data_IF_315815309634
#
_entry.id   IF_315815309634
#
_cell.length_a   1.000
_cell.length_b   1.000
_cell.length_c   1.000
_cell.angle_alpha   90.00
_cell.angle_beta   90.00
_cell.angle_gamma   90.00
#
_symmetry.space_group_name_H-M   'P 1'
#
loop_
_entity.id
_entity.type
_entity.pdbx_description
1 polymer ?
#
# COMPACT_ATOMS: atom_id res chain seq x y z
N UNK A 1 14.69 15.53 7.26
CA UNK A 1 13.63 14.77 6.78
C UNK A 1 14.42 12.88 6.46
N UNK A 2 15.56 13.04 5.95
CA UNK A 2 16.64 11.41 5.50
C UNK A 2 16.80 10.67 6.83
N UNK A 3 16.65 11.01 8.22
CA UNK A 3 16.86 10.06 9.02
C UNK A 3 15.71 9.61 9.14
N UNK A 4 14.25 10.78 9.51
CA UNK A 4 12.98 9.56 9.64
C UNK A 4 12.83 8.63 8.73
N UNK A 5 13.15 8.62 7.67
CA UNK A 5 13.39 7.44 6.68
C UNK A 5 14.09 6.07 6.50
N UNK A 6 15.47 6.72 7.14
CA UNK A 6 16.31 5.30 7.40
C UNK A 6 15.63 4.50 8.83
N UNK A 7 14.71 5.42 9.65
CA UNK A 7 13.88 4.70 11.29
C UNK A 7 12.68 3.95 10.47
N UNK A 8 12.48 4.32 8.98
CA UNK A 8 11.26 3.40 8.22
C UNK A 8 11.83 1.80 8.37
N UNK A 9 12.86 1.92 8.82
CA UNK A 9 13.73 0.23 8.66
C UNK A 9 13.91 -0.16 9.93
N UNK A 10 13.54 0.58 10.84
CA UNK A 10 13.56 -0.48 12.63
C UNK A 10 13.11 -1.54 13.09
N UNK A 11 13.71 -2.28 13.65
CA UNK A 11 13.11 -3.58 14.27
C UNK A 11 12.07 -3.19 15.19
N UNK A 12 11.64 -2.14 15.58
CA UNK A 12 10.32 -2.27 16.32
C UNK A 12 9.75 -1.69 15.58
N UNK A 13 8.39 -2.39 15.46
CA UNK A 13 7.11 -1.34 14.87
C UNK A 13 7.08 -0.03 14.95
N UNK A 14 6.54 0.27 16.28
CA UNK A 14 6.28 1.59 17.05
C UNK A 14 7.22 2.46 16.35
N UNK A 15 8.10 2.81 16.58
CA UNK A 15 9.61 3.14 15.85
C UNK A 15 8.88 3.81 14.61
N UNK A 16 8.74 2.75 13.11
CA UNK A 16 8.71 2.56 12.40
C UNK A 16 7.09 3.19 12.05
N UNK A 17 6.00 3.22 12.73
CA UNK A 17 5.17 4.05 12.56
C UNK A 17 5.24 5.30 13.30
N UNK A 18 5.84 5.65 13.94
CA UNK A 18 5.72 7.38 14.33
C UNK A 18 7.03 7.91 13.22
N UNK A 19 7.66 7.67 12.91
CA UNK A 19 8.53 7.96 11.79
C UNK A 19 8.04 8.09 10.41
N UNK A 20 7.10 7.37 10.36
CA UNK A 20 6.18 7.22 9.19
C UNK A 20 5.10 8.43 9.05
N UNK A 21 5.00 8.52 10.23
CA UNK A 21 3.58 9.86 10.46
C UNK A 21 4.33 11.31 9.86
N UNK A 22 5.27 11.31 10.14
CA UNK A 22 5.93 12.20 9.67
C UNK A 22 7.06 12.56 8.28
N UNK A 23 6.81 11.20 7.85
CA UNK A 23 7.00 10.84 6.38
C UNK A 23 5.97 11.55 5.73
N UNK A 24 4.60 11.40 5.75
CA UNK A 24 3.35 11.34 5.37
C UNK A 24 3.00 12.42 5.29
N UNK A 25 3.30 13.80 6.14
CA UNK A 25 3.79 14.98 5.88
C UNK A 25 4.25 15.88 4.87
N UNK A 26 5.15 15.16 4.35
CA UNK A 26 6.00 15.76 3.14
C UNK A 26 5.94 15.13 1.79
N UNK A 27 5.79 16.13 1.01
CA UNK A 27 5.92 16.23 -0.66
C UNK A 27 6.30 16.09 -1.38
N UNK A 28 7.48 15.66 -0.63
CA UNK A 28 9.27 15.57 -1.19
C UNK A 28 8.95 13.87 -2.14
N UNK A 29 8.98 14.00 -3.29
CA UNK A 29 9.20 12.32 -4.37
C UNK A 29 10.00 11.76 -3.53
N UNK A 30 10.92 11.70 -2.92
CA UNK A 30 12.14 11.29 -2.76
C UNK A 30 11.42 10.31 -1.18
N UNK A 31 10.35 10.75 -0.86
CA UNK A 31 9.99 9.92 0.10
C UNK A 31 9.00 8.78 -0.02
N UNK A 32 8.72 8.65 -1.52
CA UNK A 32 7.60 7.63 -1.62
C UNK A 32 8.10 6.42 -1.90
N UNK A 33 9.56 5.64 -2.38
CA UNK A 33 10.08 4.51 -1.97
C UNK A 33 9.53 4.27 -0.33
N UNK A 34 9.62 4.70 1.01
CA UNK A 34 9.83 4.59 2.26
C UNK A 34 7.79 4.00 2.59
N UNK A 35 7.46 4.94 2.08
CA UNK A 35 6.19 4.64 2.54
C UNK A 35 5.29 3.54 1.58
N UNK A 36 5.76 3.83 0.37
CA UNK A 36 5.46 2.20 -0.65
C UNK A 36 6.30 0.73 0.33
N UNK A 37 7.25 1.16 0.97
CA UNK A 37 7.74 -0.07 1.14
C UNK A 37 7.13 -0.47 2.40
N UNK A 38 6.50 0.19 3.50
CA UNK A 38 5.99 0.32 4.59
C UNK A 38 4.50 -0.35 4.55
N UNK A 39 4.00 0.05 3.22
CA UNK A 39 2.77 -0.38 2.53
C UNK A 39 2.79 -1.89 2.74
N UNK A 40 4.00 -2.81 2.77
CA UNK A 40 4.46 -4.43 2.16
C UNK A 40 4.54 -4.85 3.69
N UNK A 41 4.66 -4.06 5.04
CA UNK A 41 4.71 -4.60 5.90
C UNK A 41 3.72 -5.52 7.33
N UNK A 42 3.97 -6.37 7.40
CA UNK A 42 3.24 -7.10 8.55
C UNK A 42 1.70 -6.81 9.57
N UNK A 43 2.39 -5.18 9.42
CA UNK A 43 1.87 -4.17 10.36
C UNK A 43 0.51 -3.18 10.41
N UNK A 44 -0.29 -4.13 10.71
CA UNK A 44 -1.67 -3.40 9.93
C UNK A 44 -2.05 -1.91 10.28
N UNK A 45 -1.38 -1.49 11.65
CA UNK A 45 -1.56 -0.34 12.02
C UNK A 45 -0.88 0.61 10.87
N UNK A 46 0.20 0.48 10.16
CA UNK A 46 1.02 0.94 9.36
C UNK A 46 -0.32 1.61 8.23
N UNK A 47 -0.33 0.32 7.61
CA UNK A 47 -2.07 0.50 6.52
C UNK A 47 -2.70 1.62 6.78
N UNK A 48 -3.04 1.49 7.76
CA UNK A 48 -3.76 1.72 8.45
C UNK A 48 -3.39 3.93 8.76
N UNK A 49 -2.33 3.65 9.07
CA UNK A 49 -1.63 5.32 9.16
C UNK A 49 -1.37 5.81 8.08
N UNK A 50 -0.94 5.12 6.59
CA UNK A 50 -0.72 5.59 5.28
C UNK A 50 -1.98 5.70 4.56
N UNK A 51 -2.93 5.15 5.33
CA UNK A 51 -4.09 5.59 4.20
C UNK A 51 -4.59 7.15 5.19
N UNK A 52 -4.79 6.84 6.44
CA UNK A 52 -5.21 8.22 7.13
C UNK A 52 -3.99 9.60 7.02
N UNK A 53 -3.14 9.33 6.28
CA UNK A 53 -1.97 10.13 6.07
C UNK A 53 -1.95 10.67 4.86
N UNK A 54 -2.52 9.98 3.33
CA UNK A 54 -2.32 9.50 2.20
C UNK A 54 -3.95 10.10 1.56
N UNK A 55 -4.56 10.67 2.43
CA UNK A 55 -6.28 11.09 1.88
C UNK A 55 -6.08 11.66 0.44
N UNK A 56 -5.79 12.46 0.06
CA UNK A 56 -5.35 12.87 -1.07
C UNK A 56 -5.34 11.61 -2.56
N UNK A 57 -4.55 10.60 -2.06
CA UNK A 57 -4.64 9.30 -2.50
C UNK A 57 -5.50 8.75 -3.40
N UNK A 58 -6.77 8.63 -3.28
CA UNK A 58 -8.08 8.41 -3.35
C UNK A 58 -8.96 9.90 -4.19
N UNK A 59 -7.93 10.84 -4.41
CA UNK A 59 -8.48 11.81 -5.12
C UNK A 59 -7.74 12.01 -6.13
N UNK A 60 -8.49 11.76 -7.43
CA UNK A 60 -8.54 12.39 -8.45
C UNK A 60 -7.15 13.29 -9.03
N UNK A 61 -6.46 12.88 -9.89
CA UNK A 61 -5.35 14.70 -9.82
C UNK A 61 -5.04 15.31 -8.47
N UNK A 62 -5.06 14.77 -7.47
CA UNK A 62 -4.34 15.74 -5.98
C UNK A 62 -2.66 15.20 -6.41
N UNK A 63 -1.91 15.69 -5.97
CA UNK A 63 -0.29 16.15 -5.83
C UNK A 63 0.25 14.54 -5.39
N UNK A 64 -0.51 14.09 -3.77
CA UNK A 64 -0.50 12.85 -3.48
C UNK A 64 -0.28 11.61 -4.77
N UNK A 65 -1.53 11.55 -5.41
CA UNK A 65 -1.60 10.41 -6.07
C UNK A 65 -0.88 10.73 -7.69
N UNK A 66 -0.74 11.62 -7.78
CA UNK A 66 0.45 12.07 -9.22
C UNK A 66 1.78 11.44 -8.39
N UNK A 67 2.30 11.96 -7.21
CA UNK A 67 3.73 11.88 -6.53
C UNK A 67 4.06 10.06 -6.52
N UNK A 68 2.91 9.57 -5.62
CA UNK A 68 2.73 8.40 -5.82
C UNK A 68 2.54 7.09 -6.91
N UNK A 69 1.71 7.42 -7.59
CA UNK A 69 1.28 7.14 -8.97
C UNK A 69 2.40 7.21 -9.84
N UNK A 70 3.62 8.43 -10.18
CA UNK A 70 4.52 8.67 -10.89
C UNK A 70 5.92 7.87 -9.74
N UNK A 71 5.76 7.90 -9.33
CA UNK A 71 7.01 7.06 -8.02
C UNK A 71 7.14 5.30 -8.69
N UNK A 72 5.42 5.21 -8.68
CA UNK A 72 5.01 3.32 -8.99
C UNK A 72 5.16 3.26 -10.61
N UNK A 73 4.92 3.94 -11.95
CA UNK A 73 5.11 4.39 -13.04
C UNK A 73 6.71 3.84 -13.29
N UNK A 74 7.47 4.41 -12.44
CA UNK A 74 8.47 4.29 -13.11
C UNK A 74 9.41 3.07 -12.29
N UNK A 75 8.55 2.38 -10.79
CA UNK A 75 9.30 1.59 -10.38
C UNK A 75 8.47 0.24 -10.15
N UNK A 76 7.92 -0.49 -11.39
CA UNK A 76 7.05 -1.58 -11.31
C UNK A 76 7.14 -2.51 -10.66
N UNK A 77 8.35 -3.20 -10.70
CA UNK A 77 8.97 -4.34 -9.96
C UNK A 77 8.78 -3.85 -8.46
N UNK A 78 9.11 -2.77 -7.99
CA UNK A 78 9.08 -2.31 -6.47
C UNK A 78 7.81 -2.21 -6.11
N UNK A 79 6.95 -1.97 -6.59
CA UNK A 79 5.15 -2.21 -6.56
C UNK A 79 4.83 -3.51 -6.34
N UNK A 80 5.12 -4.19 -7.53
CA UNK A 80 4.90 -5.85 -7.18
C UNK A 80 5.17 -6.71 -6.59
N UNK A 81 6.77 -6.42 -5.78
CA UNK A 81 7.33 -6.57 -4.60
C UNK A 81 6.58 -6.48 -3.29
N UNK A 82 6.02 -5.19 -2.96
CA UNK A 82 4.93 -4.62 -1.80
C UNK A 82 3.93 -5.37 -2.21
N UNK A 83 3.30 -5.38 -3.44
CA UNK A 83 1.94 -6.00 -3.37
C UNK A 83 1.89 -8.17 -3.08
N UNK A 84 2.67 -8.12 -3.59
CA UNK A 84 2.99 -9.82 -3.08
C UNK A 84 2.93 -9.62 -1.12
N UNK A 85 4.24 -8.80 -1.26
CA UNK A 85 4.26 -8.97 0.49
C UNK A 85 2.77 -8.22 1.29
N UNK A 86 1.81 -7.95 0.73
CA UNK A 86 0.69 -7.64 1.22
C UNK A 86 -0.23 -8.51 1.61
N UNK A 87 -0.15 -9.15 0.23
CA UNK A 87 -1.17 -10.55 0.16
C UNK A 87 -0.53 -11.57 0.86
N UNK A 88 0.59 -12.45 0.90
CA UNK A 88 1.59 -13.00 1.84
C UNK A 88 1.25 -12.97 3.42
N UNK A 89 1.66 -11.82 3.97
CA UNK A 89 1.06 -11.24 5.39
C UNK A 89 -0.44 -10.87 5.83
N UNK A 90 -0.98 -10.69 4.97
CA UNK A 90 -2.63 -11.06 4.92
C UNK A 90 -2.96 -12.52 5.40
N UNK A 91 -2.33 -13.45 3.76
CA UNK A 91 -2.44 -14.79 4.36
C UNK A 91 -2.10 -15.18 5.35
N UNK A 92 -1.16 -14.89 5.86
CA UNK A 92 0.00 -15.55 7.10
C UNK A 92 -0.92 -15.49 8.60
N UNK A 93 -0.67 -13.61 8.46
CA UNK A 93 -1.33 -13.26 10.10
C UNK A 93 -2.66 -12.43 9.87
N UNK A 94 -3.45 -12.28 9.37
CA UNK A 94 -4.65 -11.83 9.40
C UNK A 94 -6.04 -12.15 8.62
N UNK A 95 -5.83 -13.01 7.97
CA UNK A 95 -6.93 -14.36 7.54
C UNK A 95 -7.97 -14.76 8.40
N UNK A 96 -7.66 -14.91 9.79
CA UNK A 96 -8.83 -15.36 10.60
C UNK A 96 -9.51 -14.06 10.85
N UNK A 97 -8.98 -12.78 10.76
CA UNK A 97 -9.75 -11.54 11.07
C UNK A 97 -10.49 -11.04 10.24
N UNK A 98 -9.68 -11.00 8.70
CA UNK A 98 -10.23 -10.52 7.49
C UNK A 98 -10.36 -11.57 6.56
N UNK A 99 -11.14 -12.84 6.48
CA UNK A 99 -11.60 -14.33 5.94
C UNK A 99 -11.51 -14.31 4.27
N UNK A 100 -11.90 -12.65 3.92
CA UNK A 100 -11.79 -12.00 2.21
C UNK A 100 -10.72 -11.29 1.97
N UNK A 101 -9.58 -11.27 0.99
CA UNK A 101 -8.59 -10.13 1.02
C UNK A 101 -8.85 -8.46 0.98
N UNK A 102 -10.12 -8.26 0.20
CA UNK A 102 -10.89 -7.21 0.33
C UNK A 102 -11.45 -6.44 1.16
N UNK A 103 -11.35 -7.52 2.22
CA UNK A 103 -11.84 -6.88 3.85
C UNK A 103 -10.64 -6.17 4.34
N UNK A 104 -9.05 -6.49 3.85
CA UNK A 104 -7.89 -6.61 4.60
C UNK A 104 -7.08 -4.67 4.64
N UNK A 105 -7.28 -4.37 4.77
CA UNK A 105 -6.71 -2.66 4.97
C UNK A 105 -5.64 -2.75 3.84
N UNK A 106 -5.10 -3.16 3.54
CA UNK A 106 -3.99 -3.70 2.79
C UNK A 106 -4.13 -3.12 1.17
N UNK A 107 -5.37 -4.09 1.13
CA UNK A 107 -6.75 -4.29 0.03
C UNK A 107 -7.04 -3.18 -0.47
N UNK A 108 -7.78 -1.92 -0.03
CA UNK A 108 -7.61 -0.76 -0.36
C UNK A 108 -6.28 -0.19 -1.26
N UNK A 109 -5.61 -0.04 -0.40
CA UNK A 109 -4.27 0.71 -0.39
C UNK A 109 -3.64 0.50 -1.47
N UNK A 110 -3.19 -1.09 -2.05
CA UNK A 110 -2.64 -1.47 -2.83
C UNK A 110 -3.57 -1.18 -3.96
N UNK A 111 -4.80 -0.96 -3.86
CA UNK A 111 -5.78 -0.37 -4.97
C UNK A 111 -5.48 1.29 -5.61
N UNK A 112 -5.84 1.93 -4.29
CA UNK A 112 -5.61 3.29 -5.01
C UNK A 112 -4.24 3.89 -5.36
N UNK A 113 -2.77 2.56 -4.82
CA UNK A 113 -1.53 3.22 -5.46
C UNK A 113 -1.78 2.50 -7.15
N UNK A 114 -1.89 1.39 -7.28
CA UNK A 114 -2.50 0.38 -8.41
C UNK A 114 -3.17 2.16 -9.74
N UNK A 115 -4.17 2.42 -8.76
CA UNK A 115 -4.78 3.27 -9.46
C UNK A 115 -3.86 4.79 -9.72
N UNK A 116 -3.54 5.28 -8.75
CA UNK A 116 -2.33 6.54 -9.11
C UNK A 116 -1.85 6.16 -10.06
N UNK A 117 -1.08 5.00 -10.31
CA UNK A 117 -0.01 4.63 -11.13
C UNK A 117 -0.63 4.52 -12.39
N UNK A 118 -1.75 3.78 -12.60
CA UNK A 118 -2.04 4.21 -13.96
C UNK A 118 -2.85 5.28 -14.48
N UNK A 119 -2.82 5.72 -13.68
CA UNK A 119 -2.91 7.47 -14.21
C UNK A 119 -2.01 8.25 -15.09
N UNK A 120 -1.01 7.24 -14.75
CA UNK A 120 0.74 8.35 -14.69
C UNK A 120 1.28 7.14 -16.41
N UNK A 121 -0.09 6.58 -16.87
CA UNK A 121 0.37 5.64 -17.63
C UNK A 121 1.11 4.07 -17.52
N UNK A 122 1.07 3.67 -16.19
CA UNK A 122 1.34 2.52 -15.75
C UNK A 122 0.83 1.00 -16.21
N UNK A 123 1.44 0.60 -16.77
CA UNK A 123 1.44 -1.20 -16.96
C UNK A 123 1.51 -1.76 -16.18
N UNK A 124 0.59 -2.73 -14.83
CA UNK A 124 1.30 -3.09 -13.94
C UNK A 124 0.68 -4.30 -13.82
N UNK A 125 1.17 -5.71 -14.96
CA UNK A 125 0.99 -6.83 -15.01
C UNK A 125 2.14 -7.56 -14.55
N UNK A 126 1.90 -8.67 -14.18
CA UNK A 126 0.39 -9.47 -13.60
C UNK A 126 -0.10 -8.82 -12.50
N UNK A 127 -1.18 -8.78 -12.09
CA UNK A 127 -1.99 -8.70 -10.85
C UNK A 127 -1.32 -9.33 -9.76
N UNK A 128 -1.03 -9.00 -8.69
CA UNK A 128 -0.64 -10.02 -7.49
C UNK A 128 -1.78 -10.15 -6.53
N UNK A 129 -3.20 -9.29 -6.45
CA UNK A 129 -3.81 -8.93 -5.18
C UNK A 129 -4.80 -10.63 -5.87
N UNK A 130 -5.48 -11.26 -5.04
CA UNK A 130 -6.77 -12.19 -4.91
C UNK A 130 -7.74 -11.16 -5.54
N UNK A 131 -8.31 -12.06 -6.32
CA UNK A 131 -9.36 -11.39 -6.81
C UNK A 131 -10.61 -11.78 -5.65
N UNK A 132 -11.42 -10.37 -6.10
CA UNK A 132 -12.54 -10.31 -5.26
C UNK A 132 -13.39 -11.38 -5.41
N UNK A 133 -13.67 -12.22 -3.92
CA UNK A 133 -14.23 -13.43 -4.14
C UNK A 133 -15.91 -12.76 -4.94
N UNK A 134 -16.06 -13.00 -6.11
CA UNK A 134 -17.51 -12.78 -6.74
C UNK A 134 -18.21 -13.26 -5.95
N UNK A 135 -19.93 -13.00 -5.38
CA UNK A 135 -20.49 -13.49 -4.53
C UNK A 135 -20.55 -14.89 -5.37
N UNK A 136 -20.63 -15.72 -4.68
CA UNK A 136 -20.63 -16.86 -5.19
C UNK A 136 -22.24 -17.64 -5.28
N UNK A 137 -22.55 -18.00 -6.68
CA UNK A 137 -23.44 -18.51 -6.93
C UNK A 137 -24.27 -18.87 -5.91
N UNK A 138 -25.64 -18.42 -5.67
CA UNK A 138 -26.60 -19.37 -4.20
C UNK A 138 -26.74 -20.56 -4.32
N UNK A 139 -26.52 -21.50 -4.97
CA UNK A 139 -26.40 -22.94 -5.18
C UNK A 139 -25.19 -23.29 -5.26
N UNK A 140 -24.63 -23.73 -4.01
CA UNK A 140 -23.64 -24.87 -3.79
C UNK A 140 -24.49 -26.37 -3.44
N UNK A 141 -24.91 -26.36 -4.60
CA UNK A 141 -25.50 -27.86 -4.92
C UNK A 141 -25.36 -28.44 -5.99
#
# INVERSE_FOLDING_TARGET
>A
MILRCLYSRHGDGRIRQRHLERILESDEPWVAPFVVRLAGEYVVEILEAIHRGLPGLDVPGSAQRRLYGEFISRNPSFFARTERRVVSYWSCYYRWKYPVFGTYPGSALVEAFRSAAAEQGAVLEPRHTPRPLSARDPLGR
#
